data_IF_190925750370
#
_entry.id   IF_190925750370
#
_cell.length_a   1.000
_cell.length_b   1.000
_cell.length_c   1.000
_cell.angle_alpha   90.00
_cell.angle_beta   90.00
_cell.angle_gamma   90.00
#
_symmetry.space_group_name_H-M   'P 1'
#
loop_
_entity.id
_entity.type
_entity.pdbx_description
1 polymer ?
#
# COMPACT_ATOMS: atom_id res chain seq x y z
N UNK A 1 48.09 -22.06 27.02
CA UNK A 1 47.53 -22.88 28.02
C UNK A 1 46.71 -22.05 29.16
N UNK A 2 45.28 -21.88 29.52
CA UNK A 2 44.34 -23.23 29.06
C UNK A 2 43.01 -22.28 29.47
N UNK A 3 42.00 -22.99 28.64
CA UNK A 3 40.31 -23.36 29.24
C UNK A 3 39.42 -21.80 29.58
N UNK A 4 38.57 -22.01 28.45
CA UNK A 4 37.50 -21.26 28.92
C UNK A 4 36.01 -22.22 28.97
N UNK A 5 35.20 -21.72 30.22
CA UNK A 5 34.10 -22.93 30.56
C UNK A 5 32.87 -22.23 29.57
N UNK A 6 32.72 -23.76 29.78
CA UNK A 6 31.47 -24.14 28.97
C UNK A 6 30.03 -23.83 29.32
N UNK A 7 29.45 -23.30 27.88
CA UNK A 7 28.44 -22.48 27.69
C UNK A 7 27.18 -23.81 27.68
N UNK A 8 27.23 -25.04 28.58
CA UNK A 8 25.77 -25.72 28.95
C UNK A 8 25.23 -25.32 30.45
N UNK A 9 24.90 -24.42 31.03
CA UNK A 9 24.56 -24.19 32.50
C UNK A 9 23.27 -22.88 32.17
N UNK A 10 22.87 -22.60 30.77
CA UNK A 10 22.17 -21.24 30.92
C UNK A 10 20.60 -21.84 30.37
N UNK A 11 20.42 -23.22 29.58
CA UNK A 11 19.66 -23.63 28.93
C UNK A 11 18.72 -24.57 29.59
N UNK A 12 19.49 -24.55 30.97
CA UNK A 12 17.60 -25.29 31.68
C UNK A 12 17.25 -24.70 32.46
N UNK A 13 16.60 -23.58 32.24
CA UNK A 13 15.85 -22.48 32.83
C UNK A 13 14.59 -21.99 31.99
N UNK A 14 15.05 -22.30 30.37
CA UNK A 14 14.02 -21.63 29.37
C UNK A 14 13.11 -23.21 29.18
N UNK A 15 12.63 -24.13 29.25
CA UNK A 15 11.86 -25.14 29.55
C UNK A 15 10.44 -25.45 29.95
N UNK A 16 10.99 -24.54 31.22
CA UNK A 16 9.43 -25.42 32.48
C UNK A 16 8.34 -23.88 32.11
N UNK A 17 8.08 -22.94 31.36
CA UNK A 17 7.45 -21.91 31.39
C UNK A 17 6.30 -21.93 29.84
N UNK A 18 6.77 -23.22 29.20
CA UNK A 18 5.52 -23.36 28.13
C UNK A 18 5.03 -24.77 27.85
N UNK A 19 4.29 -25.34 29.18
CA UNK A 19 3.22 -26.03 29.60
C UNK A 19 2.06 -25.87 30.02
N UNK A 20 1.32 -24.47 29.69
CA UNK A 20 -0.15 -24.18 29.77
C UNK A 20 -0.68 -23.41 28.69
N UNK A 21 -1.33 -24.32 27.46
CA UNK A 21 -2.50 -24.59 27.41
C UNK A 21 -2.46 -25.64 26.22
N UNK A 22 -4.06 -26.26 26.86
CA UNK A 22 -4.60 -27.73 26.75
C UNK A 22 -5.68 -26.96 25.16
N UNK A 23 -5.49 -28.02 24.00
CA UNK A 23 -7.04 -27.82 23.50
C UNK A 23 -6.78 -29.17 22.53
N UNK A 24 -8.01 -30.08 22.04
CA UNK A 24 -7.14 -31.18 21.77
C UNK A 24 -7.40 -31.54 20.31
N UNK A 25 -7.05 -32.90 20.00
CA UNK A 25 -7.09 -33.69 18.32
C UNK A 25 -6.57 -33.70 17.45
N UNK A 26 -5.89 -34.43 17.01
CA UNK A 26 -6.48 -35.26 15.83
C UNK A 26 -4.70 -35.86 15.65
N UNK A 27 -4.51 -37.30 16.03
CA UNK A 27 -3.68 -38.55 16.43
C UNK A 27 -4.49 -39.14 15.31
N UNK A 28 -4.16 -39.13 14.54
CA UNK A 28 -4.18 -41.03 13.63
C UNK A 28 -3.86 -40.81 12.36
N UNK A 29 -2.43 -41.58 11.64
CA UNK A 29 -2.55 -41.46 10.66
C UNK A 29 -0.76 -41.49 9.80
N UNK A 30 0.41 -40.87 11.04
CA UNK A 30 1.74 -40.98 10.87
C UNK A 30 2.29 -41.16 11.47
N UNK A 31 2.18 -43.01 12.00
CA UNK A 31 3.38 -43.55 12.60
C UNK A 31 3.87 -44.68 11.84
N UNK A 32 2.90 -45.02 10.28
CA UNK A 32 3.54 -45.91 8.79
C UNK A 32 4.83 -45.80 8.30
N UNK A 33 4.47 -44.42 7.90
CA UNK A 33 5.27 -43.54 6.74
C UNK A 33 6.82 -43.31 7.05
N UNK A 34 7.35 -43.61 8.38
CA UNK A 34 8.27 -43.03 8.70
C UNK A 34 9.78 -44.01 8.36
N UNK A 35 9.26 -45.28 8.27
CA UNK A 35 10.43 -46.12 8.66
C UNK A 35 10.63 -47.02 7.21
N UNK A 36 10.16 -47.09 6.34
CA UNK A 36 10.04 -47.06 4.81
C UNK A 36 11.12 -46.68 4.23
N UNK A 37 11.17 -45.03 4.48
CA UNK A 37 11.67 -43.95 4.05
C UNK A 37 13.57 -44.52 4.14
N UNK A 38 13.50 -44.19 6.38
CA UNK A 38 15.10 -44.10 6.56
C UNK A 38 15.72 -45.32 6.22
N UNK A 39 14.72 -46.38 5.95
CA UNK A 39 15.95 -47.74 5.44
C UNK A 39 16.25 -48.19 4.08
N UNK A 40 15.74 -47.26 2.62
CA UNK A 40 16.18 -46.82 2.15
C UNK A 40 17.62 -45.93 1.82
N UNK A 41 17.69 -45.19 2.57
CA UNK A 41 18.95 -44.50 2.24
C UNK A 41 20.02 -44.72 2.91
N UNK A 42 20.62 -45.69 3.48
CA UNK A 42 21.72 -45.78 4.18
C UNK A 42 23.20 -46.31 3.70
N UNK A 43 23.22 -46.82 2.19
CA UNK A 43 24.05 -47.30 1.63
C UNK A 43 23.98 -46.58 0.56
N UNK A 44 24.54 -45.26 0.14
CA UNK A 44 24.73 -44.33 -1.17
C UNK A 44 26.18 -43.19 -0.76
N UNK A 45 27.27 -43.80 -0.75
CA UNK A 45 28.54 -42.79 -0.70
C UNK A 45 27.98 -41.51 -1.53
N UNK A 46 27.87 -40.30 -1.65
CA UNK A 46 27.39 -39.42 -2.26
C UNK A 46 27.83 -37.76 -1.85
N UNK A 47 28.82 -37.34 -2.85
CA UNK A 47 29.27 -35.89 -2.31
C UNK A 47 28.51 -34.76 -1.98
N UNK A 48 28.78 -33.55 -1.41
CA UNK A 48 28.82 -32.10 -1.21
C UNK A 48 27.90 -31.92 -2.09
N UNK A 49 27.55 -31.69 -3.50
CA UNK A 49 26.71 -31.08 -4.73
C UNK A 49 24.82 -31.71 -3.99
N UNK A 50 24.76 -32.68 -3.50
CA UNK A 50 23.33 -33.57 -2.69
C UNK A 50 22.66 -32.44 -1.62
N UNK A 51 23.53 -32.26 -0.89
CA UNK A 51 23.60 -31.36 0.74
C UNK A 51 23.19 -30.01 0.20
N UNK A 52 23.58 -29.23 -0.81
CA UNK A 52 22.44 -27.59 -1.42
C UNK A 52 20.68 -28.14 -1.96
N UNK A 53 21.10 -29.33 -2.48
CA UNK A 53 19.87 -29.54 -2.90
C UNK A 53 18.94 -30.14 -2.11
N UNK A 54 19.25 -31.01 -1.38
CA UNK A 54 18.29 -31.02 0.24
C UNK A 54 17.84 -29.88 1.03
N UNK A 55 18.69 -28.93 0.93
CA UNK A 55 18.56 -27.84 1.66
C UNK A 55 17.77 -27.53 1.67
N UNK A 56 18.40 -26.88 -0.16
CA UNK A 56 16.75 -25.60 -0.81
C UNK A 56 15.48 -26.59 -0.95
N UNK A 57 15.07 -28.05 -1.13
CA UNK A 57 14.09 -28.54 -1.29
C UNK A 57 13.17 -28.67 0.19
N UNK A 58 14.00 -29.09 1.70
CA UNK A 58 13.40 -28.83 2.23
C UNK A 58 12.87 -27.63 2.85
N UNK A 59 13.55 -26.46 2.68
CA UNK A 59 13.37 -24.67 2.49
C UNK A 59 12.08 -24.66 2.19
N UNK A 60 11.73 -25.06 0.59
CA UNK A 60 10.87 -25.12 -0.16
C UNK A 60 9.77 -25.97 0.51
N UNK A 61 9.50 -26.69 0.95
CA UNK A 61 8.81 -28.08 1.76
C UNK A 61 8.19 -27.11 2.62
N UNK A 62 9.50 -26.85 3.61
CA UNK A 62 8.94 -26.17 5.18
C UNK A 62 7.72 -24.75 4.84
N UNK A 63 7.96 -24.03 3.64
CA UNK A 63 7.29 -22.45 3.31
C UNK A 63 6.04 -23.27 2.33
N UNK A 64 5.95 -24.15 1.64
CA UNK A 64 4.91 -25.05 1.88
C UNK A 64 3.88 -25.34 2.56
N UNK A 65 4.08 -25.91 3.86
CA UNK A 65 3.65 -26.28 4.75
C UNK A 65 2.93 -25.15 5.80
N UNK A 66 3.35 -23.87 5.94
CA UNK A 66 3.21 -22.63 6.94
C UNK A 66 1.77 -21.96 6.56
N UNK A 67 1.31 -22.63 5.19
CA UNK A 67 0.03 -21.94 4.55
C UNK A 67 -1.03 -21.88 5.05
N UNK A 68 -1.50 -23.17 6.23
CA UNK A 68 -2.63 -23.78 6.71
C UNK A 68 -3.00 -22.83 7.69
N UNK A 69 -2.81 -21.29 8.03
CA UNK A 69 -3.80 -20.62 8.98
C UNK A 69 -3.57 -19.11 8.54
N UNK A 70 -4.04 -18.97 7.38
CA UNK A 70 -5.06 -18.06 6.76
C UNK A 70 -6.01 -17.61 7.67
N UNK A 71 -6.53 -17.02 8.47
CA UNK A 71 -7.68 -16.16 8.99
C UNK A 71 -8.80 -16.38 7.49
N UNK A 72 -9.45 -16.56 7.73
CA UNK A 72 -10.63 -16.64 6.32
C UNK A 72 -10.49 -14.83 6.09
N UNK A 73 -10.33 -14.49 4.95
CA UNK A 73 -10.64 -13.12 4.37
C UNK A 73 -11.95 -12.84 3.54
N UNK A 74 -12.30 -11.82 4.54
CA UNK A 74 -13.33 -11.08 3.53
C UNK A 74 -12.99 -10.26 2.23
N UNK A 75 -13.59 -10.26 1.26
CA UNK A 75 -13.18 -9.51 -0.17
C UNK A 75 -14.25 -8.76 -0.34
N UNK A 76 -14.29 -7.44 -1.33
CA UNK A 76 -15.11 -6.54 -1.76
C UNK A 76 -14.70 -6.19 -3.14
N UNK A 77 -15.85 -6.50 -4.25
CA UNK A 77 -15.15 -5.64 -5.32
C UNK A 77 -16.12 -4.30 -5.93
N UNK A 78 -14.96 -3.73 -6.49
CA UNK A 78 -15.60 -2.06 -6.82
C UNK A 78 -15.35 -1.87 -8.05
N UNK A 79 -15.77 -0.96 -8.72
CA UNK A 79 -15.71 -0.36 -9.83
C UNK A 79 -15.67 1.04 -9.90
N UNK A 80 -14.60 1.54 -9.67
CA UNK A 80 -14.68 2.72 -9.49
C UNK A 80 -14.06 4.04 -10.20
N UNK A 81 -14.67 4.89 -10.38
CA UNK A 81 -14.08 6.42 -11.29
C UNK A 81 -13.54 7.47 -10.77
N UNK A 82 -12.12 7.79 -11.04
CA UNK A 82 -11.30 8.60 -10.50
C UNK A 82 -11.24 9.58 -11.68
N UNK A 83 -11.84 11.00 -11.29
CA UNK A 83 -11.40 12.16 -12.06
C UNK A 83 -10.74 13.21 -11.26
N UNK A 84 -9.88 13.68 -11.59
CA UNK A 84 -8.50 14.65 -10.76
C UNK A 84 -8.40 16.08 -11.55
N UNK A 85 -7.88 16.68 -10.71
CA UNK A 85 -7.47 18.15 -11.22
C UNK A 85 -6.33 18.16 -10.23
N UNK A 86 -4.95 18.54 -11.00
CA UNK A 86 -3.77 19.11 -10.28
C UNK A 86 -3.19 20.55 -10.48
N UNK A 87 -3.21 21.20 -9.55
CA UNK A 87 -2.81 22.69 -10.00
C UNK A 87 -1.34 22.72 -9.45
N UNK A 88 -0.32 23.32 -10.11
CA UNK A 88 0.77 24.08 -9.86
C UNK A 88 1.06 25.60 -10.26
N UNK A 89 0.88 26.24 -8.95
CA UNK A 89 0.82 27.43 -9.37
C UNK A 89 2.38 28.44 -9.03
N UNK A 90 3.56 28.69 -10.09
CA UNK A 90 4.38 29.31 -9.58
C UNK A 90 4.70 30.08 -8.67
N UNK A 91 4.99 31.06 -7.81
CA UNK A 91 4.80 32.30 -7.17
C UNK A 91 6.73 32.88 -7.55
N UNK A 92 7.19 31.97 -7.13
CA UNK A 92 8.90 32.49 -7.38
C UNK A 92 9.69 31.42 -8.02
N UNK A 93 10.63 31.65 -8.29
CA UNK A 93 11.52 30.44 -8.82
C UNK A 93 11.83 28.91 -7.84
N UNK A 94 11.46 29.39 -6.75
CA UNK A 94 11.43 28.21 -5.66
C UNK A 94 10.42 28.29 -5.04
N UNK A 95 8.89 28.89 -4.96
CA UNK A 95 7.80 29.04 -4.61
C UNK A 95 7.06 28.02 -5.54
N UNK A 96 6.04 27.34 -4.97
CA UNK A 96 4.78 27.15 -5.98
C UNK A 96 3.79 26.68 -4.91
N UNK A 97 2.58 26.77 -5.46
CA UNK A 97 1.32 26.57 -4.87
C UNK A 97 0.86 25.50 -5.43
N UNK A 98 0.58 24.50 -4.82
CA UNK A 98 -0.27 23.42 -5.22
C UNK A 98 -1.64 22.95 -4.74
N UNK A 99 -2.87 23.08 -5.43
CA UNK A 99 -3.85 23.18 -5.16
C UNK A 99 -4.45 21.60 -5.44
N UNK A 100 -5.33 20.69 -5.13
CA UNK A 100 -5.68 19.17 -5.99
C UNK A 100 -6.94 18.64 -5.41
N UNK A 101 -8.17 18.81 -6.08
CA UNK A 101 -9.13 18.11 -5.93
C UNK A 101 -9.45 16.63 -7.08
N UNK A 102 -10.24 16.03 -6.18
CA UNK A 102 -10.65 14.79 -6.61
C UNK A 102 -11.88 14.55 -6.35
N UNK A 103 -12.65 13.90 -7.31
CA UNK A 103 -14.21 13.75 -7.43
C UNK A 103 -13.70 11.82 -7.44
N UNK A 104 -13.61 11.02 -6.68
CA UNK A 104 -13.95 10.10 -6.87
C UNK A 104 -14.97 9.42 -6.45
N UNK A 105 -15.56 7.97 -7.63
CA UNK A 105 -16.85 7.58 -7.75
C UNK A 105 -16.74 5.89 -7.73
N UNK A 106 -17.82 5.56 -6.93
CA UNK A 106 -18.03 3.96 -7.40
C UNK A 106 -19.46 4.06 -8.45
N UNK A 107 -19.16 2.81 -8.87
CA UNK A 107 -20.01 2.48 -10.29
C UNK A 107 -19.64 3.17 -11.44
N UNK A 108 -18.32 3.51 -11.40
CA UNK A 108 -17.54 4.00 -12.23
C UNK A 108 -18.07 5.86 -12.05
N UNK A 109 -19.49 6.26 -12.12
CA UNK A 109 -20.21 7.44 -12.20
C UNK A 109 -20.87 7.63 -11.13
N UNK A 110 -21.81 6.73 -11.00
CA UNK A 110 -22.93 6.90 -10.40
C UNK A 110 -23.25 7.52 -9.05
N UNK A 111 -22.22 6.75 -7.97
CA UNK A 111 -22.15 6.77 -6.45
C UNK A 111 -20.93 7.49 -5.98
N UNK A 112 -20.93 7.77 -4.62
CA UNK A 112 -20.05 8.47 -4.32
C UNK A 112 -19.47 7.79 -3.86
N UNK A 113 -17.70 7.66 -4.20
CA UNK A 113 -16.80 7.24 -3.32
C UNK A 113 -15.91 7.81 -2.00
N UNK A 114 -15.12 8.99 -2.63
CA UNK A 114 -14.63 9.90 -1.83
C UNK A 114 -14.63 11.32 -2.57
N UNK A 115 -14.89 12.03 -2.05
CA UNK A 115 -14.46 13.21 -2.58
C UNK A 115 -13.18 14.37 -1.52
N UNK A 116 -12.14 14.36 -2.04
CA UNK A 116 -10.70 14.96 -1.79
C UNK A 116 -10.34 15.96 -1.98
N UNK A 117 -10.19 17.18 -1.25
CA UNK A 117 -9.47 18.40 -1.47
C UNK A 117 -8.29 19.06 -1.27
N UNK A 118 -7.28 19.42 -1.73
CA UNK A 118 -5.92 19.58 -0.80
C UNK A 118 -5.16 20.64 -1.49
N UNK A 119 -4.46 21.29 -0.89
CA UNK A 119 -3.93 22.44 -1.01
C UNK A 119 -2.21 22.49 -0.27
N UNK A 120 -1.16 23.01 -0.86
CA UNK A 120 -0.06 23.39 0.19
C UNK A 120 0.50 23.97 -0.70
N UNK A 121 2.12 24.47 0.00
CA UNK A 121 3.32 25.40 -0.41
C UNK A 121 4.18 24.03 -0.56
N UNK A 122 4.63 24.42 -2.35
CA UNK A 122 6.22 23.49 -2.59
C UNK A 122 7.30 24.22 -2.91
N UNK A 123 8.22 23.72 -2.14
CA UNK A 123 9.50 24.17 -2.38
C UNK A 123 10.31 23.36 -3.24
N UNK A 124 11.30 24.05 -4.04
CA UNK A 124 12.02 23.64 -5.39
C UNK A 124 13.41 24.05 -5.26
N UNK A 125 14.26 22.68 -5.01
CA UNK A 125 15.40 22.85 -4.92
C UNK A 125 16.51 23.09 -6.48
N UNK A 126 17.17 23.69 -5.64
CA UNK A 126 18.65 24.33 -7.14
C UNK A 126 19.25 23.05 -7.47
N UNK A 127 19.30 22.11 -7.13
CA UNK A 127 20.03 20.77 -7.81
C UNK A 127 18.82 19.82 -7.98
N UNK A 128 17.21 20.06 -8.27
CA UNK A 128 16.52 19.27 -8.48
C UNK A 128 15.80 18.54 -7.56
N UNK A 129 14.33 18.16 -7.59
CA UNK A 129 13.84 17.32 -6.62
C UNK A 129 12.75 19.03 -5.59
N UNK A 130 12.07 18.39 -4.83
CA UNK A 130 11.01 19.53 -4.14
C UNK A 130 10.87 18.54 -2.65
N UNK A 131 10.24 20.21 -1.90
CA UNK A 131 9.97 19.32 -0.75
C UNK A 131 8.25 20.13 -0.72
N UNK A 132 7.29 19.55 0.39
CA UNK A 132 6.24 20.24 -0.23
C UNK A 132 5.31 19.92 1.07
N UNK A 133 4.35 21.28 2.12
CA UNK A 133 3.91 20.41 2.99
C UNK A 133 2.28 20.84 2.33
N UNK A 134 1.40 20.36 2.67
CA UNK A 134 -0.02 20.17 2.23
C UNK A 134 -1.09 19.72 3.44
N UNK A 135 -2.23 20.64 3.13
CA UNK A 135 -3.38 20.19 4.03
C UNK A 135 -4.26 19.79 3.19
N UNK A 136 -5.43 18.48 3.17
CA UNK A 136 -5.87 17.86 3.02
C UNK A 136 -7.17 17.14 3.25
N UNK A 137 -8.20 17.82 3.24
CA UNK A 137 -9.79 17.46 3.51
C UNK A 137 -10.00 16.18 2.54
N UNK A 138 -11.32 15.77 3.16
CA UNK A 138 -11.27 14.46 2.66
C UNK A 138 -12.84 13.97 3.18
N UNK A 139 -13.93 13.67 2.14
CA UNK A 139 -15.24 13.05 2.85
C UNK A 139 -15.01 11.96 2.12
N UNK A 140 -15.38 10.55 2.87
CA UNK A 140 -15.12 8.77 2.30
C UNK A 140 -16.88 8.63 2.63
N UNK A 141 -17.32 7.92 1.38
CA UNK A 141 -18.95 7.91 1.75
C UNK A 141 -18.80 6.21 1.61
N UNK A 142 -20.22 5.53 2.22
CA UNK A 142 -19.67 3.67 2.18
C UNK A 142 -20.23 3.15 0.85
N UNK A 143 -18.94 2.16 1.12
CA UNK A 143 -18.90 1.37 -0.76
C UNK A 143 -18.82 0.17 -0.19
N UNK A 144 -19.15 -0.42 -1.19
CA UNK A 144 -18.69 -2.44 -1.22
C UNK A 144 -19.96 -2.94 -0.52
N UNK A 145 -19.38 -4.46 -0.34
CA UNK A 145 -20.25 -5.39 0.46
C UNK A 145 -19.93 -5.15 2.30
N UNK A 146 -19.15 -4.67 2.77
CA UNK A 146 -18.26 -4.62 3.83
C UNK A 146 -18.16 -2.53 4.18
N UNK A 147 -18.98 -1.94 4.42
CA UNK A 147 -19.00 -0.65 4.38
C UNK A 147 -18.06 -0.35 5.56
N UNK A 148 -17.74 0.57 5.87
CA UNK A 148 -16.95 1.40 7.32
C UNK A 148 -18.15 1.75 8.25
N UNK A 149 -19.11 2.03 7.79
CA UNK A 149 -20.51 2.51 8.52
C UNK A 149 -21.96 3.15 7.57
N UNK A 150 -22.61 3.13 8.22
CA UNK A 150 -23.68 4.10 7.25
C UNK A 150 -23.72 5.80 6.83
N UNK A 151 -22.79 5.97 7.40
CA UNK A 151 -22.61 7.11 6.92
C UNK A 151 -21.10 7.54 6.42
N UNK A 152 -21.41 8.63 5.38
CA UNK A 152 -20.25 9.46 4.93
C UNK A 152 -19.21 9.95 6.40
N UNK A 153 -18.03 9.89 6.34
CA UNK A 153 -17.40 10.10 7.66
C UNK A 153 -16.09 11.64 6.87
N UNK A 154 -15.43 13.10 7.45
CA UNK A 154 -14.78 13.40 7.05
C UNK A 154 -13.24 12.92 7.69
N UNK A 155 -12.32 13.63 6.74
CA UNK A 155 -10.98 13.33 7.16
C UNK A 155 -10.50 14.64 7.29
N UNK A 156 -9.11 15.24 8.19
CA UNK A 156 -8.43 15.82 7.90
C UNK A 156 -6.83 15.63 8.09
N UNK A 157 -6.28 15.68 7.18
CA UNK A 157 -4.67 15.24 6.80
C UNK A 157 -3.66 16.76 6.43
N UNK A 158 -2.55 16.36 7.28
CA UNK A 158 -1.49 17.59 7.16
C UNK A 158 -0.62 16.63 6.61
N UNK A 159 0.49 16.91 5.75
CA UNK A 159 1.12 15.94 4.69
C UNK A 159 2.26 16.46 4.64
N UNK A 160 3.38 16.06 4.54
CA UNK A 160 4.57 16.64 4.24
C UNK A 160 5.10 15.80 3.19
N UNK A 161 6.16 16.46 2.13
CA UNK A 161 5.96 15.68 0.55
C UNK A 161 7.50 16.03 0.17
N UNK A 162 8.25 15.19 -0.15
CA UNK A 162 9.56 14.98 -1.01
C UNK A 162 9.29 14.66 -2.40
N UNK A 163 9.61 15.41 -3.21
CA UNK A 163 9.63 14.51 -5.11
C UNK A 163 10.45 14.87 -5.37
N UNK A 164 11.26 13.62 -5.99
CA UNK A 164 12.67 13.88 -6.94
C UNK A 164 12.20 13.09 -8.47
N UNK A 165 12.82 14.01 -9.54
CA UNK A 165 12.84 13.71 -10.75
C UNK A 165 13.80 13.25 -11.68
N UNK A 166 14.00 12.37 -12.32
CA UNK A 166 15.28 11.86 -13.11
C UNK A 166 14.61 11.18 -14.32
N UNK A 167 15.87 11.87 -15.71
CA UNK A 167 15.61 10.98 -16.79
C UNK A 167 16.75 10.00 -16.61
N UNK A 168 16.49 8.85 -17.60
CA UNK A 168 17.56 7.90 -18.29
C UNK A 168 16.96 7.32 -19.95
N UNK A 169 17.63 7.92 -20.36
CA UNK A 169 17.46 7.33 -21.79
C UNK A 169 15.75 7.82 -21.90
N UNK A 170 14.89 7.05 -22.24
CA UNK A 170 13.56 7.44 -22.87
C UNK A 170 12.70 7.30 -21.74
N UNK A 171 13.39 7.27 -20.80
CA UNK A 171 12.12 6.66 -19.19
C UNK A 171 12.43 8.38 -18.49
N UNK A 172 11.26 8.87 -18.07
CA UNK A 172 11.53 10.24 -17.24
C UNK A 172 10.70 9.03 -15.87
N UNK A 173 11.34 9.26 -14.73
CA UNK A 173 10.94 8.61 -13.31
C UNK A 173 11.00 9.80 -12.58
N UNK A 174 9.62 9.54 -11.46
CA UNK A 174 9.51 10.02 -10.78
C UNK A 174 9.41 9.36 -9.04
N UNK A 175 9.98 9.92 -8.23
CA UNK A 175 10.04 9.24 -6.84
C UNK A 175 9.38 10.19 -5.73
N UNK A 176 7.96 10.10 -5.57
CA UNK A 176 7.25 10.71 -4.49
C UNK A 176 7.16 10.54 -2.95
N UNK A 177 8.31 10.63 -2.09
CA UNK A 177 7.81 10.42 -0.87
C UNK A 177 6.91 11.10 0.19
N UNK A 178 5.62 10.49 0.89
CA UNK A 178 4.84 11.91 1.61
C UNK A 178 4.95 10.97 2.42
N UNK A 179 4.93 11.65 4.16
CA UNK A 179 4.56 11.62 5.40
C UNK A 179 3.26 12.14 5.81
N UNK A 180 2.25 11.68 6.26
CA UNK A 180 0.66 12.29 6.26
C UNK A 180 0.34 11.88 7.98
N UNK A 181 -0.34 13.12 8.84
CA UNK A 181 -0.83 12.51 9.94
C UNK A 181 -1.96 13.51 9.48
N UNK A 182 -3.06 11.82 10.24
CA UNK A 182 -4.70 11.96 9.91
C UNK A 182 -5.29 12.05 11.02
N UNK A 183 -6.25 12.77 11.00
CA UNK A 183 -7.94 13.23 11.92
C UNK A 183 -9.19 12.64 11.06
N UNK A 184 -9.17 11.18 11.47
CA UNK A 184 -10.24 10.73 11.28
C UNK A 184 -11.71 10.78 12.11
N UNK A 185 -12.36 11.43 11.35
CA UNK A 185 -13.61 11.42 11.68
C UNK A 185 -14.70 10.38 12.48
N UNK A 186 -14.83 9.59 13.50
CA UNK A 186 -15.76 8.94 14.27
C UNK A 186 -16.59 9.49 14.08
N UNK A 187 -17.83 8.39 13.54
CA UNK A 187 -19.24 9.13 13.47
C UNK A 187 -20.05 7.81 14.07
N UNK A 188 -20.95 7.95 15.35
CA UNK A 188 -21.61 7.52 15.82
C UNK A 188 -22.63 6.26 14.89
N UNK A 189 -22.69 5.34 14.47
CA UNK A 189 -23.10 4.44 13.30
C UNK A 189 -24.33 3.83 14.15
N UNK A 190 -24.49 3.84 15.20
CA UNK A 190 -25.74 3.38 15.68
C UNK A 190 -26.86 4.32 15.83
N UNK A 191 -26.57 6.00 15.84
CA UNK A 191 -27.50 6.90 16.13
C UNK A 191 -27.70 7.46 14.89
N UNK A 192 -29.18 8.11 14.59
CA UNK A 192 -29.99 9.22 13.67
C UNK A 192 -28.58 9.98 13.30
N UNK A 193 -27.80 10.35 13.92
CA UNK A 193 -27.03 11.62 13.32
C UNK A 193 -25.75 10.98 12.68
N UNK A 194 -25.46 11.79 11.77
CA UNK A 194 -24.37 11.59 10.90
C UNK A 194 -22.77 12.47 11.57
N UNK A 195 -23.06 12.67 12.79
CA UNK A 195 -22.51 13.58 13.83
C UNK A 195 -20.83 13.04 14.10
N UNK A 196 -19.69 14.10 13.82
CA UNK A 196 -18.76 13.11 14.54
C UNK A 196 -18.55 13.88 15.45
N UNK A 197 -18.33 12.31 16.37
CA UNK A 197 -18.52 12.36 18.06
C UNK A 197 -17.10 12.89 18.46
N UNK A 198 -15.58 12.34 17.72
CA UNK A 198 -14.56 12.37 17.92
C UNK A 198 -13.51 12.34 16.69
N UNK A 199 -11.79 12.28 16.90
CA UNK A 199 -11.19 12.17 15.68
C UNK A 199 -10.71 11.26 16.38
N UNK A 200 -10.27 10.62 15.41
CA UNK A 200 -8.99 9.08 15.43
C UNK A 200 -7.48 9.99 14.65
N UNK A 201 -6.65 10.17 15.39
CA UNK A 201 -4.94 10.13 15.21
C UNK A 201 -4.66 9.58 14.31
N UNK A 202 -3.92 8.87 12.93
CA UNK A 202 -3.08 8.33 12.40
C UNK A 202 -1.91 8.58 11.55
N UNK A 203 -1.27 7.69 11.45
CA UNK A 203 0.21 8.19 10.68
C UNK A 203 0.05 7.22 9.71
N UNK A 204 0.51 8.11 8.32
CA UNK A 204 0.61 7.07 7.62
C UNK A 204 2.18 7.57 6.31
N UNK A 205 2.99 6.61 5.83
CA UNK A 205 4.05 6.77 5.40
C UNK A 205 3.34 5.83 3.73
N UNK A 206 3.72 6.84 2.51
CA UNK A 206 3.46 6.98 1.47
C UNK A 206 4.49 6.97 0.39
N UNK A 207 4.44 6.00 -0.82
CA UNK A 207 5.45 5.77 -1.32
C UNK A 207 5.21 5.08 -3.05
N UNK A 208 5.34 6.62 -4.21
CA UNK A 208 4.73 6.35 -5.19
C UNK A 208 6.31 6.18 -6.02
N UNK A 209 6.43 5.06 -7.04
CA UNK A 209 7.34 4.90 -8.44
C UNK A 209 6.43 5.35 -9.36
N UNK A 210 6.72 6.81 -10.25
CA UNK A 210 6.14 6.70 -11.58
C UNK A 210 7.07 6.63 -12.85
N UNK A 211 6.91 6.14 -13.88
CA UNK A 211 8.08 6.22 -15.33
C UNK A 211 6.74 6.82 -16.11
N UNK A 212 7.20 7.76 -16.93
CA UNK A 212 6.76 8.36 -18.01
C UNK A 212 7.79 8.17 -19.46
N UNK A 213 6.94 7.79 -20.66
CA UNK A 213 7.85 7.86 -22.23
C UNK A 213 6.97 8.48 -22.80
N UNK A 214 8.03 8.99 -23.66
CA UNK A 214 6.94 9.77 -25.01
C UNK A 214 7.11 8.99 -26.00
N UNK A 215 6.02 8.97 -26.38
CA UNK A 215 5.97 8.02 -27.76
C UNK A 215 6.05 8.84 -29.09
N UNK A 216 6.17 9.83 -29.10
CA UNK A 216 5.69 10.42 -30.62
C UNK A 216 6.97 11.10 -30.64
N UNK A 217 7.71 11.45 -29.67
CA UNK A 217 8.68 12.77 -29.53
C UNK A 217 10.06 11.76 -28.55
N UNK A 218 11.29 12.50 -28.74
CA UNK A 218 12.68 11.78 -27.69
C UNK A 218 11.96 12.15 -26.05
N UNK A 219 11.38 13.01 -26.14
CA UNK A 219 11.28 13.95 -25.10
C UNK A 219 9.62 14.31 -24.74
N UNK A 220 8.93 14.55 -23.84
CA UNK A 220 8.06 14.77 -22.81
C UNK A 220 7.57 16.40 -23.09
N UNK A 221 7.32 16.85 -24.11
CA UNK A 221 7.27 18.55 -24.54
C UNK A 221 5.81 19.08 -25.38
N UNK A 222 5.56 19.83 -25.68
CA UNK A 222 4.43 20.68 -26.10
C UNK A 222 4.02 19.52 -27.38
N UNK A 223 2.49 19.48 -27.38
CA UNK A 223 2.63 17.98 -28.38
C UNK A 223 2.69 17.04 -28.42
N UNK A 224 2.76 16.49 -27.29
CA UNK A 224 3.59 15.24 -26.86
C UNK A 224 2.60 14.18 -26.55
N UNK A 225 2.64 12.96 -27.10
CA UNK A 225 1.80 12.12 -26.25
C UNK A 225 2.65 10.92 -25.64
N UNK A 226 2.13 10.28 -24.68
CA UNK A 226 3.12 10.03 -23.81
C UNK A 226 2.39 8.50 -23.02
N UNK A 227 2.77 7.62 -22.63
CA UNK A 227 2.34 6.45 -21.48
C UNK A 227 3.14 6.83 -20.41
N UNK A 228 2.35 6.57 -19.45
CA UNK A 228 2.83 6.61 -18.07
C UNK A 228 1.98 5.10 -16.88
N UNK A 229 3.03 5.01 -16.04
CA UNK A 229 3.09 3.59 -15.01
C UNK A 229 3.20 4.30 -13.71
N UNK A 230 2.03 3.85 -12.81
CA UNK A 230 3.16 4.40 -11.52
C UNK A 230 2.48 3.30 -10.32
N UNK A 231 2.88 2.76 -9.52
CA UNK A 231 3.23 2.34 -8.37
C UNK A 231 2.85 3.07 -6.94
N UNK A 232 2.05 2.98 -6.24
CA UNK A 232 2.26 3.74 -4.61
C UNK A 232 1.29 2.88 -3.49
N UNK A 233 2.45 2.63 -3.08
CA UNK A 233 2.38 1.96 -1.80
C UNK A 233 2.06 2.99 -0.65
N UNK A 234 1.46 2.19 0.33
CA UNK A 234 0.41 3.11 1.62
C UNK A 234 0.68 2.33 2.65
N UNK A 235 1.30 3.05 3.41
CA UNK A 235 1.48 2.04 5.07
C UNK A 235 1.03 2.95 6.15
N UNK A 236 0.07 2.39 6.96
CA UNK A 236 0.09 3.15 8.40
C UNK A 236 1.15 2.82 9.66
N UNK A 237 1.42 3.88 10.63
CA UNK A 237 2.34 3.18 11.82
C UNK A 237 1.98 3.88 12.92
N UNK A 238 2.21 3.84 13.92
CA UNK A 238 1.60 4.57 14.86
C UNK A 238 0.97 3.14 16.02
N UNK A 239 0.95 4.09 17.49
CA UNK A 239 0.30 3.90 18.63
C UNK A 239 -1.72 3.28 18.03
N UNK A 240 -2.44 4.27 17.20
CA UNK A 240 -3.51 4.01 16.99
C UNK A 240 -3.56 3.10 15.63
N UNK A 241 -2.51 2.46 14.94
CA UNK A 241 -2.31 1.65 13.65
C UNK A 241 -2.44 0.31 14.42
N UNK A 242 -3.46 -0.58 14.43
CA UNK A 242 -4.11 -1.70 15.00
C UNK A 242 -3.32 -2.91 13.95
N UNK A 243 -3.50 -4.44 13.71
CA UNK A 243 -2.85 -5.32 13.59
C UNK A 243 -2.65 -4.73 11.91
N UNK A 244 -3.26 -3.89 11.26
CA UNK A 244 -3.10 -4.03 9.59
C UNK A 244 -2.13 -2.18 9.61
N UNK A 245 -0.74 -2.58 9.40
CA UNK A 245 0.40 -1.96 9.06
C UNK A 245 -0.09 -1.60 7.00
N UNK A 246 -0.04 -2.32 6.49
CA UNK A 246 -0.84 -1.81 4.99
C UNK A 246 -2.16 -1.28 5.31
N UNK A 247 -1.87 -0.37 4.13
CA UNK A 247 -3.44 0.96 4.17
C UNK A 247 -3.58 -0.03 2.49
N UNK A 248 -2.86 0.75 1.99
CA UNK A 248 -3.32 0.71 0.00
C UNK A 248 -2.00 0.10 -0.35
N UNK A 249 -2.45 -0.49 -1.74
CA UNK A 249 -1.44 -0.18 -2.74
C UNK A 249 -2.30 0.40 -4.18
N UNK A 250 -1.72 0.90 -4.92
CA UNK A 250 -2.35 1.22 -5.92
C UNK A 250 -1.34 1.45 -7.44
N UNK A 251 -2.14 0.49 -8.40
CA UNK A 251 -1.41 0.61 -10.27
C UNK A 251 -1.89 1.49 -10.61
N UNK A 252 -1.11 2.10 -11.33
CA UNK A 252 -1.76 2.85 -12.73
C UNK A 252 -1.39 3.15 -13.70
N UNK A 253 -1.92 2.42 -14.69
CA UNK A 253 -1.70 2.33 -16.53
C UNK A 253 -2.33 3.48 -17.35
N UNK A 254 -1.43 4.27 -17.98
CA UNK A 254 -2.43 5.99 -18.56
C UNK A 254 -1.72 6.24 -19.73
N UNK A 255 -2.54 6.95 -20.71
CA UNK A 255 -2.22 7.37 -21.97
C UNK A 255 -2.22 8.74 -21.59
N UNK A 256 -1.59 9.81 -22.05
CA UNK A 256 -1.18 11.59 -21.82
C UNK A 256 -0.79 12.09 -22.85
N UNK A 257 -1.50 13.33 -22.64
CA UNK A 257 -1.12 14.49 -23.53
C UNK A 257 -0.82 15.49 -23.31
N UNK A 258 0.59 16.20 -23.11
CA UNK A 258 0.96 17.13 -23.37
C UNK A 258 0.66 18.35 -24.10
N UNK A 259 -0.60 19.13 -24.02
CA UNK A 259 -0.80 19.74 -24.62
C UNK A 259 0.28 21.22 -25.10
N UNK A 260 0.25 21.46 -24.14
CA UNK A 260 1.15 22.96 -23.80
C UNK A 260 2.25 23.30 -22.70
N UNK A 261 2.94 24.11 -22.50
CA UNK A 261 3.61 24.26 -21.05
C UNK A 261 2.71 24.14 -19.91
N UNK A 262 1.46 24.56 -19.95
CA UNK A 262 0.19 24.94 -19.09
C UNK A 262 -0.50 23.74 -19.00
N UNK A 263 -1.40 23.01 -19.59
CA UNK A 263 -2.18 22.05 -19.59
C UNK A 263 -1.76 20.52 -19.87
N UNK A 264 -1.77 19.74 -19.21
CA UNK A 264 -1.16 17.93 -19.75
C UNK A 264 -2.50 17.38 -19.29
N UNK A 265 -3.15 16.28 -20.44
CA UNK A 265 -4.13 15.28 -19.47
C UNK A 265 -3.64 13.99 -19.60
N UNK A 266 -4.23 13.39 -18.88
CA UNK A 266 -4.27 11.83 -18.96
C UNK A 266 -5.42 11.10 -18.54
N UNK A 267 -5.58 9.69 -18.87
CA UNK A 267 -6.75 9.01 -18.89
C UNK A 267 -6.05 7.60 -19.11
N UNK A 268 -6.63 6.68 -18.10
CA UNK A 268 -6.15 5.01 -17.83
C UNK A 268 -7.08 4.12 -17.06
N UNK A 269 -6.73 3.48 -16.49
CA UNK A 269 -6.93 2.32 -15.54
C UNK A 269 -6.00 2.77 -14.36
N UNK A 270 -6.90 2.57 -12.99
CA UNK A 270 -6.29 2.60 -12.00
C UNK A 270 -6.47 0.78 -11.79
N UNK A 271 -5.90 -0.03 -10.57
CA UNK A 271 -6.40 -0.82 -9.67
C UNK A 271 -5.93 -0.15 -8.07
N UNK A 272 -6.70 -0.63 -7.58
CA UNK A 272 -6.36 0.29 -5.66
C UNK A 272 -6.55 -1.52 -5.25
N UNK A 273 -5.56 -1.93 -4.06
CA UNK A 273 -5.90 -2.75 -3.33
C UNK A 273 -6.12 -2.08 -2.07
N UNK A 274 -7.15 -2.31 -0.79
CA UNK A 274 -7.18 -1.50 0.42
C UNK A 274 -7.38 -2.40 1.39
N UNK A 275 -6.84 -2.39 2.56
CA UNK A 275 -7.15 -3.32 4.11
C UNK A 275 -7.93 -2.40 4.56
N UNK A 276 -8.67 -2.78 5.00
CA UNK A 276 -10.04 -1.88 6.30
C UNK A 276 -9.08 -1.78 7.55
N UNK A 277 -9.16 -0.76 8.15
CA UNK A 277 -8.47 -0.83 9.83
C UNK A 277 -9.15 -1.71 10.29
N UNK A 278 -10.28 -1.65 10.55
CA UNK A 278 -11.16 -2.85 11.29
C UNK A 278 -11.69 -3.85 10.59
N UNK A 279 -11.31 -5.09 11.71
CA UNK A 279 -12.10 -6.53 10.84
C UNK A 279 -13.53 -6.40 11.06
N UNK A 280 -14.20 -7.21 10.25
CA UNK A 280 -15.35 -7.59 10.17
C UNK A 280 -15.63 -8.80 10.79
N UNK A 281 -16.53 -9.32 11.98
CA UNK A 281 -16.81 -10.21 12.49
C UNK A 281 -15.67 -11.30 12.60
N UNK A 282 -14.51 -10.30 12.95
CA UNK A 282 -13.05 -10.89 13.49
C UNK A 282 -12.03 -11.00 12.09
N UNK A 283 -13.14 -10.99 11.08
CA UNK A 283 -11.90 -11.21 9.59
C UNK A 283 -11.60 -10.03 9.24
N UNK A 284 -10.32 -9.87 8.61
CA UNK A 284 -9.65 -9.30 7.91
C UNK A 284 -10.44 -8.36 6.88
N UNK A 285 -10.34 -7.25 6.32
CA UNK A 285 -11.63 -6.90 4.61
C UNK A 285 -10.60 -6.44 3.82
N UNK A 286 -10.62 -6.68 2.70
CA UNK A 286 -10.00 -6.33 1.54
C UNK A 286 -10.89 -5.88 0.70
N UNK A 287 -10.76 -4.39 0.08
CA UNK A 287 -11.40 -3.88 -1.07
C UNK A 287 -10.63 -3.99 -2.44
N UNK A 288 -11.03 -4.66 -3.57
CA UNK A 288 -10.50 -4.54 -4.66
C UNK A 288 -11.36 -3.54 -5.70
N UNK A 289 -10.60 -2.05 -5.55
CA UNK A 289 -11.04 -1.23 -6.70
C UNK A 289 -10.48 -1.27 -7.73
N UNK A 290 -11.41 -1.33 -8.81
CA UNK A 290 -10.42 -0.85 -10.08
C UNK A 290 -11.44 -0.01 -11.37
N UNK A 291 -10.96 0.76 -12.13
CA UNK A 291 -11.73 1.64 -13.33
C UNK A 291 -10.61 2.26 -13.85
N UNK A 292 -11.58 3.36 -14.61
CA UNK A 292 -10.72 4.69 -14.98
C UNK A 292 -10.18 5.74 -14.15
N UNK A 293 -9.17 5.81 -14.41
CA UNK A 293 -8.71 7.09 -13.80
C UNK A 293 -8.58 8.29 -15.05
N UNK A 294 -8.87 9.76 -14.67
CA UNK A 294 -8.87 10.90 -15.19
C UNK A 294 -7.98 11.86 -14.93
N UNK A 295 -6.93 12.51 -15.39
CA UNK A 295 -6.46 13.78 -14.75
C UNK A 295 -6.07 15.00 -15.56
N UNK A 296 -6.43 16.02 -15.14
CA UNK A 296 -5.69 17.40 -15.75
C UNK A 296 -4.82 17.79 -14.74
N UNK A 297 -3.50 18.30 -15.16
CA UNK A 297 -2.50 19.01 -15.06
C UNK A 297 -2.86 20.31 -15.16
N UNK A 298 -2.78 21.77 -14.10
CA UNK A 298 -2.68 22.84 -14.78
C UNK A 298 -1.67 23.36 -14.29
N UNK A 299 -0.70 23.45 -15.12
CA UNK A 299 0.54 24.70 -14.41
C UNK A 299 0.52 26.08 -15.00
N UNK A 300 0.96 27.22 -14.28
CA UNK A 300 1.03 28.58 -14.41
C UNK A 300 2.48 29.51 -13.82
#
# INVERSE_FOLDING_TARGET
MGVVPNIRMIASHVENTICAIRLPTLYCGLSFCKDIIVNQLKNVRMGGFYKKLKLTTTICLSFALAQNASAQRLSTYNDIGWYNVFGTFNISKHISIIPEFQWRRNNIITDWQQLLARAGVQYHFDKGGTAAILYCFTMSYPIGDYPWGPYPFPEHRITEQVGFTGTTGIFNFSHRLRLEQRWLGQINQKGESGKVESWMYLNRARYQLRTDVAINRKKIEDKTFYVAAFDEILIGFGKNVNQNVFDQNRLGLLAGYRMNKNFRFEAGYLNQIVQQPAPVNGHPVYQYNQGPIVNLYVTK
#
